data_IF_505463727219
#
_entry.id   IF_505463727219
#
_cell.length_a   1.000
_cell.length_b   1.000
_cell.length_c   1.000
_cell.angle_alpha   90.00
_cell.angle_beta   90.00
_cell.angle_gamma   90.00
#
_symmetry.space_group_name_H-M   'P 1'
#
loop_
_entity.id
_entity.type
_entity.pdbx_description
1 polymer ?
#
# COMPACT_ATOMS: atom_id res chain seq x y z
N UNK A 1 20.24 25.30 5.35
CA UNK A 1 19.49 24.87 4.42
C UNK A 1 19.12 23.36 4.22
N UNK A 2 18.22 22.95 4.62
CA UNK A 2 17.86 21.44 4.59
C UNK A 2 17.90 20.82 3.01
N UNK A 3 18.67 19.96 2.59
CA UNK A 3 18.55 19.46 1.25
C UNK A 3 16.99 18.42 1.17
N UNK A 4 16.58 18.79 0.04
CA UNK A 4 15.61 18.33 -0.20
C UNK A 4 15.88 16.71 -0.64
N UNK A 5 15.57 15.43 0.35
CA UNK A 5 15.56 14.19 0.21
C UNK A 5 14.10 14.24 -1.09
N UNK A 6 14.90 13.71 -1.97
CA UNK A 6 13.92 13.44 -3.35
C UNK A 6 13.65 11.94 -2.83
N UNK A 7 12.89 11.00 -2.47
CA UNK A 7 12.57 10.25 -2.01
C UNK A 7 12.21 9.49 -3.32
N UNK A 8 12.84 8.47 -3.72
CA UNK A 8 12.70 7.05 -5.26
C UNK A 8 11.72 6.32 -5.11
N UNK A 9 10.81 6.13 -3.77
CA UNK A 9 10.33 4.87 -4.00
C UNK A 9 8.70 5.65 -3.15
N UNK A 10 7.66 6.76 -3.88
CA UNK A 10 6.73 7.24 -3.06
C UNK A 10 5.45 6.44 -3.91
N UNK A 11 4.70 6.42 -2.67
CA UNK A 11 2.95 6.03 -3.40
C UNK A 11 2.00 6.52 -2.83
N UNK A 12 1.25 6.88 -3.87
CA UNK A 12 0.05 7.56 -3.26
C UNK A 12 -1.38 7.45 -3.99
N UNK A 13 -2.06 6.91 -3.02
CA UNK A 13 -3.29 5.94 -2.95
C UNK A 13 -4.30 6.05 -2.71
N UNK A 14 -5.58 6.16 -3.01
CA UNK A 14 -6.58 6.61 -2.79
C UNK A 14 -7.73 5.60 -2.69
N UNK A 15 -8.50 5.28 -1.85
CA UNK A 15 -9.58 4.07 -1.88
C UNK A 15 -10.45 3.40 -0.39
N UNK A 16 -11.10 2.58 -0.54
CA UNK A 16 -12.22 1.97 0.18
C UNK A 16 -11.54 0.93 1.08
N UNK A 17 -11.30 1.21 2.22
CA UNK A 17 -11.00 -0.07 3.39
C UNK A 17 -11.71 -1.13 3.09
N UNK A 18 -11.49 -2.06 2.99
CA UNK A 18 -11.62 -3.65 2.55
C UNK A 18 -12.23 -4.65 3.43
N UNK A 19 -10.76 -4.97 4.55
CA UNK A 19 -10.86 -5.57 5.51
C UNK A 19 -10.39 -5.09 6.53
N UNK A 20 -10.86 -5.91 7.74
CA UNK A 20 -10.37 -5.00 9.08
C UNK A 20 -8.49 -5.49 9.49
N UNK A 21 -8.25 -4.76 10.39
CA UNK A 21 -6.77 -4.25 10.80
C UNK A 21 -6.05 -6.06 11.45
N UNK A 22 -5.02 -6.62 10.50
CA UNK A 22 -4.98 -7.99 10.94
C UNK A 22 -3.29 -7.37 11.33
N UNK A 23 -2.86 -8.04 12.73
CA UNK A 23 -1.65 -7.56 13.51
C UNK A 23 -0.30 -8.25 12.40
N UNK A 24 0.75 -7.42 11.90
CA UNK A 24 1.86 -8.19 11.18
C UNK A 24 2.93 -8.39 12.04
N UNK A 25 3.52 -7.32 13.05
CA UNK A 25 4.71 -7.03 13.40
C UNK A 25 5.02 -6.00 14.66
N UNK A 26 5.57 -6.05 14.93
CA UNK A 26 6.33 -5.04 15.93
C UNK A 26 7.35 -4.50 15.83
N UNK A 27 7.57 -3.39 16.10
CA UNK A 27 8.86 -2.80 15.93
C UNK A 27 9.58 -2.19 16.95
N UNK A 28 9.82 -1.86 18.09
CA UNK A 28 10.53 -0.90 19.49
C UNK A 28 9.08 -0.37 19.89
N UNK A 29 8.58 -1.65 19.72
CA UNK A 29 6.81 -1.38 20.82
C UNK A 29 5.77 -0.96 19.63
N UNK A 30 6.56 -0.50 18.36
CA UNK A 30 5.31 0.21 18.03
C UNK A 30 4.27 -1.32 16.89
N UNK A 31 3.18 -1.46 16.91
CA UNK A 31 2.24 -1.98 15.80
C UNK A 31 2.21 -1.89 14.92
N UNK A 32 2.41 -3.18 14.18
CA UNK A 32 2.00 -2.86 12.19
C UNK A 32 0.97 -3.14 11.67
N UNK A 33 0.28 -3.20 11.09
CA UNK A 33 -0.97 -4.32 11.21
C UNK A 33 -1.22 -4.37 9.63
N UNK A 34 -1.71 -4.55 8.52
CA UNK A 34 -1.89 -5.47 7.54
C UNK A 34 -3.58 -5.13 7.06
N UNK A 35 -3.92 -4.01 6.36
CA UNK A 35 -5.87 -4.12 5.96
C UNK A 35 -5.18 -3.94 4.13
N UNK A 36 -6.44 -4.01 3.59
CA UNK A 36 -6.41 -4.24 1.75
C UNK A 36 -7.43 -2.63 1.35
N UNK A 37 -7.20 -2.24 0.72
CA UNK A 37 -7.90 -1.36 0.28
C UNK A 37 -8.12 -1.65 -1.49
N UNK A 38 -9.70 -1.24 -1.88
CA UNK A 38 -10.36 -1.37 -3.13
C UNK A 38 -9.91 0.07 -3.57
N UNK A 39 -8.57 0.12 -4.72
CA UNK A 39 -8.60 0.94 -5.47
C UNK A 39 -8.96 0.83 -7.12
N UNK A 40 -9.85 2.27 -7.50
CA UNK A 40 -10.48 1.87 -8.96
C UNK A 40 -9.31 2.48 -9.34
N UNK A 41 -9.41 2.04 -10.43
CA UNK A 41 -8.44 2.33 -12.33
C UNK A 41 -9.14 3.06 -13.08
N UNK A 42 -8.48 3.99 -13.50
CA UNK A 42 -9.53 4.80 -14.90
C UNK A 42 -10.61 3.77 -15.36
N UNK A 43 -10.57 2.58 -15.57
CA UNK A 43 -11.37 1.47 -16.48
C UNK A 43 -12.10 0.81 -15.52
N UNK A 44 -12.94 1.37 -14.69
CA UNK A 44 -13.65 0.94 -13.92
C UNK A 44 -13.29 -0.04 -12.86
N UNK A 45 -12.28 -1.05 -13.48
CA UNK A 45 -11.50 -2.01 -12.45
C UNK A 45 -11.05 -1.65 -11.13
N UNK A 46 -11.38 -2.64 -10.16
CA UNK A 46 -10.84 -2.16 -8.54
C UNK A 46 -9.73 -3.14 -8.59
N UNK A 47 -8.31 -2.68 -7.66
CA UNK A 47 -7.53 -3.35 -7.38
C UNK A 47 -7.76 -3.63 -5.78
N UNK A 48 -7.25 -4.95 -5.56
CA UNK A 48 -6.83 -5.20 -4.34
C UNK A 48 -5.46 -4.69 -3.53
N UNK A 49 -5.05 -3.68 -2.80
CA UNK A 49 -3.74 -3.47 -2.98
C UNK A 49 -3.38 -3.38 -1.13
N UNK A 50 -2.69 -4.71 -0.93
CA UNK A 50 -2.40 -4.92 0.62
C UNK A 50 -1.91 -3.58 1.20
N UNK A 51 -1.85 -2.81 2.71
CA UNK A 51 -1.34 -1.89 3.07
C UNK A 51 -1.19 -1.96 4.57
N UNK A 52 0.38 -1.79 4.75
CA UNK A 52 0.76 -1.38 6.39
C UNK A 52 0.78 -0.61 6.88
N UNK A 53 -0.02 -0.49 8.03
CA UNK A 53 -0.16 0.97 8.84
C UNK A 53 0.44 0.86 10.35
N UNK A 54 1.23 1.53 10.62
CA UNK A 54 1.48 1.84 12.28
C UNK A 54 -0.16 1.69 13.31
N UNK A 55 0.03 1.71 13.69
CA UNK A 55 -1.04 1.62 15.35
C UNK A 55 -1.11 3.09 15.08
N UNK A 56 -0.03 4.21 14.89
CA UNK A 56 0.35 5.65 15.54
C UNK A 56 -0.46 6.10 14.58
N UNK A 57 -1.05 5.76 13.09
CA UNK A 57 -1.86 6.48 12.37
C UNK A 57 -3.01 6.14 12.14
N UNK A 58 -3.53 5.70 12.79
CA UNK A 58 -4.96 4.93 12.84
C UNK A 58 -5.35 3.75 14.36
N UNK A 59 -6.59 3.93 15.01
CA UNK A 59 -6.76 3.20 15.97
C UNK A 59 -7.21 2.02 15.43
N UNK A 60 -6.39 0.84 15.41
CA UNK A 60 -6.70 -0.62 14.61
C UNK A 60 -7.73 -1.29 15.50
N UNK A 61 -8.04 -1.36 16.85
CA UNK A 61 -9.19 -1.60 17.20
C UNK A 61 -10.58 -1.59 16.96
N UNK A 62 -10.34 -0.09 15.93
CA UNK A 62 -12.08 0.08 15.39
C UNK A 62 -12.52 -0.24 13.88
N UNK A 63 -13.64 -0.47 13.53
CA UNK A 63 -13.87 -1.04 12.34
C UNK A 63 -14.14 0.37 11.58
N UNK A 64 -13.33 0.33 10.28
CA UNK A 64 -13.03 1.47 9.63
C UNK A 64 -13.56 0.54 7.88
N UNK A 65 -14.08 -0.82 7.97
CA UNK A 65 -14.32 -1.18 6.55
C UNK A 65 -15.61 -0.63 6.03
N UNK A 66 -15.51 0.04 4.78
CA UNK A 66 -15.85 1.20 3.89
C UNK A 66 -15.71 2.23 3.82
N UNK A 67 -14.58 2.72 4.31
CA UNK A 67 -14.32 4.22 4.49
C UNK A 67 -13.12 4.24 3.89
N UNK A 68 -13.11 5.61 2.95
CA UNK A 68 -12.54 6.00 2.33
C UNK A 68 -11.11 6.89 2.29
N UNK A 69 -10.18 6.37 2.48
CA UNK A 69 -9.10 6.90 2.94
C UNK A 69 -7.99 7.04 1.76
N UNK A 70 -6.99 8.23 1.89
CA UNK A 70 -5.94 8.41 0.91
C UNK A 70 -4.59 8.42 1.90
N UNK A 71 -3.93 7.57 1.18
CA UNK A 71 -2.28 7.20 2.07
C UNK A 71 -1.29 7.14 0.73
N UNK A 72 0.05 8.15 1.61
CA UNK A 72 0.80 8.18 0.94
C UNK A 72 1.85 8.08 2.05
N UNK A 73 2.85 6.87 0.63
CA UNK A 73 3.95 5.96 1.40
C UNK A 73 5.13 5.19 0.88
N UNK A 74 5.47 4.17 0.59
CA UNK A 74 6.21 3.69 0.08
C UNK A 74 6.03 2.32 -0.72
N UNK A 75 6.40 1.79 -1.73
CA UNK A 75 6.22 0.60 -2.09
C UNK A 75 7.27 -0.35 -1.71
N UNK A 76 7.01 -1.48 -0.62
CA UNK A 76 7.79 -2.40 0.10
C UNK A 76 7.16 -4.14 -0.66
N UNK A 77 8.17 -4.71 0.01
CA UNK A 77 8.39 -6.84 -0.45
C UNK A 77 9.00 -7.00 0.55
N UNK A 78 8.55 -8.21 0.97
CA UNK A 78 8.39 -8.84 2.11
C UNK A 78 8.98 -10.48 1.59
N UNK A 79 9.80 -11.21 2.18
CA UNK A 79 8.78 -12.63 2.39
C UNK A 79 8.37 -13.10 3.17
N UNK A 80 7.36 -13.81 3.24
CA UNK A 80 6.36 -14.56 3.95
C UNK A 80 6.91 -16.14 4.26
N UNK A 81 7.20 -16.16 5.46
CA UNK A 81 7.61 -17.70 4.96
C UNK A 81 6.16 -18.72 5.49
N UNK A 82 5.78 -19.75 4.52
CA UNK A 82 5.11 -20.48 4.50
C UNK A 82 5.60 -21.80 4.74
N UNK A 83 4.91 -23.03 4.86
CA UNK A 83 5.30 -24.66 5.18
C UNK A 83 6.43 -24.84 4.41
N UNK A 84 5.99 -24.53 3.34
CA UNK A 84 6.69 -25.43 1.97
C UNK A 84 7.06 -24.79 1.12
N UNK A 85 7.11 -23.04 1.19
CA UNK A 85 7.84 -22.60 0.43
C UNK A 85 7.78 -20.41 1.02
N UNK A 86 8.67 -19.85 0.54
CA UNK A 86 8.52 -18.60 0.91
C UNK A 86 7.37 -18.00 -0.15
N UNK A 87 6.92 -16.86 0.21
CA UNK A 87 6.05 -16.22 -0.48
C UNK A 87 6.27 -14.64 -0.75
N UNK A 88 6.67 -14.19 -1.26
CA UNK A 88 6.39 -12.66 -1.75
C UNK A 88 5.88 -12.02 -1.73
N UNK A 89 5.33 -11.04 -0.93
CA UNK A 89 4.39 -10.51 -0.44
C UNK A 89 4.73 -8.78 -0.86
N UNK A 90 3.81 -8.12 -1.67
CA UNK A 90 4.09 -6.18 -2.15
C UNK A 90 3.02 -5.61 -1.27
N UNK A 91 3.19 -4.82 -0.55
CA UNK A 91 2.29 -4.07 0.16
C UNK A 91 2.85 -2.60 -0.08
N UNK A 92 1.83 -1.89 0.54
CA UNK A 92 2.40 -0.01 0.36
C UNK A 92 2.69 -0.01 1.53
N UNK A 93 3.52 0.63 2.39
CA UNK A 93 3.88 0.95 3.69
C UNK A 93 3.50 2.14 3.79
N UNK A 94 2.43 2.75 4.71
CA UNK A 94 2.18 4.00 5.25
C UNK A 94 3.02 4.93 5.65
N UNK A 95 3.05 6.17 5.34
CA UNK A 95 3.66 7.44 6.32
C UNK A 95 2.71 8.28 6.74
N UNK A 96 1.53 7.97 5.71
CA UNK A 96 0.54 9.24 6.29
C UNK A 96 -0.84 8.45 6.22
N UNK A 97 -2.11 9.16 6.60
CA UNK A 97 -3.07 8.17 6.15
C UNK A 97 -4.14 9.06 6.80
N UNK A 98 -5.18 9.61 5.84
CA UNK A 98 -6.14 10.44 5.78
C UNK A 98 -7.11 10.09 5.62
N UNK A 99 -8.67 10.18 6.21
CA UNK A 99 -10.21 9.75 5.90
C UNK A 99 -10.59 11.13 4.92
N UNK A 100 -11.00 10.68 4.00
CA UNK A 100 -11.54 11.24 2.88
C UNK A 100 -12.88 10.82 2.74
N UNK A 101 -13.56 11.80 1.92
CA UNK A 101 -15.18 11.70 1.31
C UNK A 101 -15.19 11.12 0.01
N UNK A 102 -15.93 9.92 -0.13
CA UNK A 102 -15.98 9.32 -1.23
C UNK A 102 -16.51 10.23 -2.72
N UNK A 103 -17.28 11.45 -2.13
CA UNK A 103 -17.38 11.86 -3.62
C UNK A 103 -16.36 12.86 -3.90
N UNK A 104 -14.82 12.84 -3.63
CA UNK A 104 -14.33 13.30 -4.07
C UNK A 104 -13.67 12.44 -5.09
N UNK A 105 -14.61 11.69 -5.95
CA UNK A 105 -13.99 11.08 -7.02
C UNK A 105 -13.27 11.68 -8.42
N UNK A 106 -12.82 13.39 -7.88
CA UNK A 106 -12.66 14.23 -9.25
C UNK A 106 -11.08 13.89 -9.75
N UNK A 107 -10.32 13.25 -8.98
CA UNK A 107 -9.00 12.86 -9.10
C UNK A 107 -9.15 11.38 -8.04
N UNK A 108 -8.94 10.13 -9.22
CA UNK A 108 -8.41 9.12 -8.44
C UNK A 108 -6.78 9.07 -8.41
N UNK A 109 -6.66 9.16 -7.24
CA UNK A 109 -5.06 8.82 -6.82
C UNK A 109 -4.39 7.13 -6.58
N UNK A 110 -3.67 7.03 -7.69
CA UNK A 110 -3.19 5.37 -7.84
C UNK A 110 -1.76 5.66 -9.06
N UNK A 111 -0.68 6.39 -8.03
CA UNK A 111 0.23 6.86 -8.66
C UNK A 111 1.19 6.26 -8.20
N UNK A 112 2.46 5.41 -8.19
CA UNK A 112 3.62 5.06 -7.57
C UNK A 112 4.49 5.92 -8.25
N UNK A 113 5.93 6.53 -8.09
CA UNK A 113 6.98 7.20 -8.40
C UNK A 113 8.14 6.26 -7.80
N UNK A 114 8.71 5.31 -8.36
CA UNK A 114 9.70 4.41 -8.34
C UNK A 114 11.00 5.14 -9.49
N UNK A 115 12.40 5.22 -8.88
CA UNK A 115 13.30 5.21 -9.45
C UNK A 115 14.31 4.75 -8.50
N UNK A 116 15.08 3.88 -9.42
CA UNK A 116 16.00 2.69 -9.18
C UNK A 116 17.03 2.46 -10.36
N UNK A 117 17.71 1.33 -10.20
CA UNK A 117 18.67 0.73 -11.00
C UNK A 117 17.85 -0.60 -11.51
N UNK A 118 18.44 -1.15 -13.11
CA UNK A 118 17.81 -2.13 -13.32
C UNK A 118 19.09 -3.41 -13.35
N UNK A 119 18.96 -4.17 -12.33
CA UNK A 119 19.62 -5.29 -11.74
C UNK A 119 19.33 -6.79 -12.72
N UNK A 120 19.36 -6.50 -13.53
CA UNK A 120 18.81 -7.54 -14.43
C UNK A 120 18.43 -7.28 -15.45
N UNK A 121 18.44 -7.89 -17.03
CA UNK A 121 18.05 -7.78 -18.00
C UNK A 121 16.76 -7.79 -18.15
N UNK A 122 16.01 -7.66 -18.56
CA UNK A 122 14.67 -7.79 -18.99
C UNK A 122 14.34 -8.72 -19.63
N UNK A 123 13.51 -9.77 -19.23
CA UNK A 123 12.57 -11.15 -19.75
C UNK A 123 11.75 -10.85 -20.37
N UNK A 124 11.61 -11.17 -21.79
CA UNK A 124 10.43 -11.27 -22.22
C UNK A 124 8.78 -12.43 -22.02
N UNK A 125 8.24 -12.17 -21.83
CA UNK A 125 7.21 -13.43 -21.44
C UNK A 125 5.75 -12.69 -22.25
N UNK A 126 5.24 -13.94 -23.15
CA UNK A 126 4.25 -13.75 -23.50
C UNK A 126 2.86 -14.44 -23.06
N UNK A 127 1.70 -13.44 -22.47
CA UNK A 127 1.12 -13.73 -22.03
C UNK A 127 -0.11 -14.69 -22.69
N UNK A 128 -1.00 -15.90 -21.32
CA UNK A 128 -1.65 -16.52 -22.64
C UNK A 128 -2.72 -16.19 -22.57
N UNK A 129 -3.23 -15.81 -23.66
CA UNK A 129 -4.98 -14.85 -23.99
C UNK A 129 -6.09 -16.16 -23.62
#
# INVERSE_FOLDING_TARGET
MADKIIENNQVSIMGKIDTGFTFSHQVFGEGFYMTELLVKRLSDSEDRIPVMVSERLVDVTQDYIGEYVEIHGQFRSYNRHEEKHNRLVLSVFSRELKFVEEEDETVPVNQIFLDGYICKPPVYRKTPL
#
